data_IF_809581829108
#
_entry.id   IF_809581829108
#
_cell.length_a   1.000
_cell.length_b   1.000
_cell.length_c   1.000
_cell.angle_alpha   90.00
_cell.angle_beta   90.00
_cell.angle_gamma   90.00
#
_symmetry.space_group_name_H-M   'P 1'
#
loop_
_entity.id
_entity.type
_entity.pdbx_description
1 polymer ?
#
# COMPACT_ATOMS: atom_id res chain seq x y z
N UNK A 1 -9.51 -3.02 2.60
CA UNK A 1 -9.53 -2.11 3.26
C UNK A 1 -9.65 -1.77 4.66
N UNK A 2 -9.55 -0.87 5.38
CA UNK A 2 -9.87 -0.75 6.90
C UNK A 2 -10.29 0.36 7.59
N UNK A 3 -10.87 0.36 8.58
CA UNK A 3 -11.56 1.40 9.29
C UNK A 3 -13.24 1.61 8.47
N UNK A 4 -14.42 2.33 9.02
CA UNK A 4 -15.09 2.59 8.57
C UNK A 4 -15.99 2.45 7.44
N UNK A 5 -15.66 1.60 6.71
CA UNK A 5 -15.99 1.57 4.99
C UNK A 5 -17.65 2.21 4.69
N UNK A 6 -18.08 2.54 5.44
CA UNK A 6 -19.68 3.29 5.24
C UNK A 6 -19.84 4.68 5.06
N UNK A 7 -19.34 5.09 6.19
CA UNK A 7 -18.58 6.71 6.44
C UNK A 7 -18.57 7.17 5.22
N UNK A 8 -19.31 8.47 5.09
CA UNK A 8 -18.43 9.54 4.25
C UNK A 8 -17.75 10.34 4.65
N UNK A 9 -16.79 11.04 3.99
CA UNK A 9 -15.56 11.61 4.38
C UNK A 9 -15.04 12.72 3.57
N UNK A 10 -14.87 13.67 3.95
CA UNK A 10 -14.66 14.86 3.00
C UNK A 10 -13.59 14.98 1.97
N UNK A 11 -12.43 14.35 2.74
CA UNK A 11 -10.94 14.36 2.21
C UNK A 11 -10.16 13.05 1.84
N UNK A 12 -9.62 13.04 0.39
CA UNK A 12 -8.74 11.80 0.23
C UNK A 12 -7.18 12.41 0.10
N UNK A 13 -6.60 11.35 0.87
CA UNK A 13 -5.20 12.07 1.09
C UNK A 13 -4.75 10.08 -0.02
N UNK A 14 -3.83 10.64 -1.08
CA UNK A 14 -3.02 9.99 -1.51
C UNK A 14 -1.33 9.59 -1.48
N UNK A 15 -1.14 8.42 -1.44
CA UNK A 15 0.26 8.34 -1.88
C UNK A 15 0.42 7.80 -3.05
N UNK A 16 1.35 9.17 -3.49
CA UNK A 16 1.21 8.95 -5.31
C UNK A 16 2.70 8.12 -5.59
N UNK A 17 2.95 7.22 -6.12
CA UNK A 17 4.43 7.03 -7.20
C UNK A 17 4.98 7.80 -7.60
N UNK A 18 6.31 8.07 -7.53
CA UNK A 18 6.86 8.97 -8.38
C UNK A 18 7.57 7.81 -9.64
N UNK A 19 8.09 7.03 -9.00
CA UNK A 19 8.75 6.09 -9.70
C UNK A 19 8.06 5.13 -10.76
N UNK A 20 8.18 4.38 -11.36
CA UNK A 20 7.65 2.99 -11.85
C UNK A 20 8.88 1.64 -11.08
N UNK A 21 7.64 1.25 -10.09
CA UNK A 21 8.70 0.03 -9.58
C UNK A 21 8.08 -1.38 -9.29
N UNK A 22 8.50 -2.75 -8.66
CA UNK A 22 7.71 -3.45 -7.92
C UNK A 22 7.81 -3.30 -7.14
N UNK A 23 6.87 -3.41 -6.12
CA UNK A 23 6.77 -3.18 -4.59
C UNK A 23 6.59 -4.96 -4.03
N UNK A 24 6.87 -5.14 -3.00
CA UNK A 24 6.99 -6.23 -2.45
C UNK A 24 5.67 -6.38 -1.89
N UNK A 25 4.99 -7.64 -1.92
CA UNK A 25 3.98 -7.73 -1.28
C UNK A 25 4.15 -7.43 0.56
N UNK A 26 5.46 -7.97 0.92
CA UNK A 26 5.82 -7.74 2.23
C UNK A 26 5.47 -6.19 2.81
N UNK A 27 6.05 -4.96 1.67
CA UNK A 27 6.46 -3.73 1.90
C UNK A 27 4.80 -3.11 1.94
N UNK A 28 4.24 -3.33 0.90
CA UNK A 28 2.79 -3.18 1.21
C UNK A 28 2.07 -3.16 2.18
N UNK A 29 2.46 -4.33 2.95
CA UNK A 29 1.46 -5.13 3.84
C UNK A 29 1.89 -3.88 5.17
N UNK A 30 3.61 -3.79 5.10
CA UNK A 30 4.45 -3.16 6.39
C UNK A 30 3.71 -1.70 6.11
N UNK A 31 3.32 -1.01 4.62
CA UNK A 31 2.81 0.56 4.99
C UNK A 31 1.97 0.46 5.37
N UNK A 32 0.30 -0.66 5.17
CA UNK A 32 -0.60 -0.57 5.42
C UNK A 32 -0.85 -0.93 7.12
N UNK A 33 -0.02 -1.41 7.77
CA UNK A 33 -0.06 -1.81 9.16
C UNK A 33 0.52 -0.53 9.61
N UNK A 34 1.93 0.22 9.67
CA UNK A 34 2.06 1.26 9.97
C UNK A 34 1.39 2.58 9.96
N UNK A 35 0.41 2.62 9.19
CA UNK A 35 -0.59 3.82 8.75
C UNK A 35 -1.50 3.41 9.37
N UNK A 36 -2.01 2.54 9.83
CA UNK A 36 -3.22 2.04 10.20
C UNK A 36 -2.80 2.75 11.59
N UNK A 37 -1.73 2.07 12.44
CA UNK A 37 -1.10 2.36 13.89
C UNK A 37 -1.38 3.75 13.93
N UNK A 38 -0.61 4.26 13.41
CA UNK A 38 -0.83 6.30 13.54
C UNK A 38 -2.26 6.40 13.73
N UNK A 39 -3.04 5.92 12.52
CA UNK A 39 -4.75 6.44 12.71
C UNK A 39 -5.32 6.11 13.54
N UNK A 40 -5.00 4.79 14.28
CA UNK A 40 -6.10 4.18 15.16
C UNK A 40 -5.89 4.88 16.61
N UNK A 41 -4.29 5.13 16.83
CA UNK A 41 -3.72 5.75 17.63
C UNK A 41 -4.46 7.21 17.95
N UNK A 42 -4.53 7.97 16.87
CA UNK A 42 -5.28 9.21 16.51
C UNK A 42 -6.80 9.61 16.96
N UNK A 43 -7.15 8.69 16.10
CA UNK A 43 -8.57 8.56 15.68
C UNK A 43 -9.91 7.60 16.33
N UNK A 44 -9.22 6.56 17.12
CA UNK A 44 -9.80 5.15 16.87
C UNK A 44 -10.32 4.84 15.69
N UNK A 45 -11.34 3.29 15.84
CA UNK A 45 -11.55 2.54 15.08
C UNK A 45 -12.49 3.36 13.63
N UNK A 46 -13.59 4.18 13.93
CA UNK A 46 -14.42 4.42 13.04
C UNK A 46 -14.08 6.13 12.55
N UNK A 47 -13.12 6.55 13.21
CA UNK A 47 -12.40 8.23 12.46
C UNK A 47 -12.29 8.12 10.82
N UNK A 48 -11.70 7.18 10.69
CA UNK A 48 -10.74 7.03 8.72
C UNK A 48 -11.45 5.95 8.30
N UNK A 49 -11.60 5.54 6.91
CA UNK A 49 -11.28 4.42 6.10
C UNK A 49 -9.75 4.85 5.04
N UNK A 50 -9.04 3.35 5.20
CA UNK A 50 -7.83 3.25 4.43
C UNK A 50 -7.99 2.20 3.34
N UNK A 51 -7.54 2.31 1.81
CA UNK A 51 -7.57 1.94 0.82
C UNK A 51 -6.50 1.50 0.31
N UNK A 52 -5.90 0.37 0.41
CA UNK A 52 -4.90 -0.18 -0.06
C UNK A 52 -5.47 -0.24 -2.25
N UNK A 53 -4.23 0.31 -2.94
CA UNK A 53 -5.21 0.38 -4.53
C UNK A 53 -4.31 -0.38 -5.13
N UNK A 54 -3.26 -0.63 -4.88
CA UNK A 54 -2.11 -1.75 -5.51
C UNK A 54 -2.36 -3.34 -5.01
N UNK A 55 -2.72 -4.15 -5.99
CA UNK A 55 -2.51 -5.37 -5.61
C UNK A 55 -1.41 -6.28 -6.30
N UNK A 56 -0.96 -7.43 -5.00
CA UNK A 56 0.53 -7.82 -5.45
C UNK A 56 0.12 -9.45 -6.05
N UNK A 57 0.09 -9.32 -7.43
CA UNK A 57 -0.64 -10.25 -7.86
C UNK A 57 1.01 -11.04 -9.33
N UNK A 58 1.73 -10.25 -9.22
CA UNK A 58 3.15 -10.83 -9.75
C UNK A 58 3.79 -11.55 -9.25
N UNK A 59 4.25 -12.60 -9.40
CA UNK A 59 4.79 -13.83 -9.16
C UNK A 59 6.25 -13.35 -8.98
N UNK A 60 7.51 -13.00 -7.91
CA UNK A 60 8.47 -13.29 -7.82
C UNK A 60 8.78 -15.12 -7.75
N UNK A 61 10.05 -15.16 -8.56
CA UNK A 61 10.75 -16.48 -8.56
C UNK A 61 12.16 -16.11 -8.14
N UNK A 62 12.77 -17.01 -7.55
CA UNK A 62 14.04 -17.15 -6.71
C UNK A 62 14.56 -18.70 -7.06
N UNK A 63 16.40 -18.57 -7.73
CA UNK A 63 16.64 -19.75 -7.51
C UNK A 63 17.66 -19.99 -6.98
N UNK A 64 17.20 -20.56 -5.45
CA UNK A 64 18.12 -20.31 -4.34
C UNK A 64 19.13 -21.42 -4.46
N UNK A 65 20.59 -21.13 -4.26
CA UNK A 65 21.60 -22.03 -3.84
C UNK A 65 21.36 -22.32 -2.72
N UNK A 66 21.88 -23.63 -2.32
CA UNK A 66 21.75 -24.12 -1.01
C UNK A 66 22.68 -23.98 -0.60
N UNK A 67 23.11 -23.63 1.09
CA UNK A 67 23.99 -23.15 1.53
C UNK A 67 24.77 -23.75 2.28
N UNK A 68 25.02 -25.58 2.16
CA UNK A 68 25.30 -26.78 2.59
C UNK A 68 26.19 -27.28 2.13
N UNK A 69 27.18 -27.78 2.91
CA UNK A 69 28.09 -28.74 2.15
C UNK A 69 27.65 -29.71 0.84
N UNK A 70 28.41 -29.21 -0.28
CA UNK A 70 27.58 -30.40 -1.34
C UNK A 70 27.14 -29.36 -2.00
N UNK A 71 26.60 -28.06 -1.71
CA UNK A 71 25.55 -27.30 -3.08
C UNK A 71 26.11 -27.67 -4.23
N UNK A 72 27.29 -27.65 -4.62
CA UNK A 72 27.74 -27.58 -6.32
C UNK A 72 27.11 -29.32 -6.96
N UNK A 73 26.70 -30.07 -6.06
CA UNK A 73 26.44 -31.10 -6.56
C UNK A 73 25.16 -31.49 -6.52
N UNK A 74 24.02 -30.51 -5.77
CA UNK A 74 22.30 -29.87 -5.84
C UNK A 74 22.33 -29.23 -6.73
N UNK A 75 22.91 -28.38 -7.28
CA UNK A 75 22.72 -27.38 -7.81
C UNK A 75 23.11 -27.19 -9.28
N UNK A 76 22.98 -27.44 -10.42
CA UNK A 76 23.20 -27.18 -11.83
C UNK A 76 23.45 -25.69 -12.44
N UNK A 77 24.20 -24.74 -11.20
CA UNK A 77 24.32 -23.54 -11.70
C UNK A 77 23.08 -22.89 -12.63
N UNK A 78 23.64 -22.38 -13.94
CA UNK A 78 22.66 -21.82 -14.82
C UNK A 78 22.07 -23.09 -15.38
N UNK A 79 22.22 -24.07 -15.47
CA UNK A 79 21.69 -25.07 -16.34
C UNK A 79 20.11 -25.73 -16.17
N UNK A 80 19.39 -25.25 -14.84
CA UNK A 80 18.71 -25.18 -14.59
C UNK A 80 17.78 -24.32 -13.87
N UNK A 81 18.47 -22.87 -14.52
CA UNK A 81 18.03 -21.46 -13.60
C UNK A 81 16.70 -21.19 -13.19
N UNK A 82 15.97 -21.54 -14.05
CA UNK A 82 14.40 -20.63 -13.97
C UNK A 82 14.05 -21.62 -12.00
N UNK A 83 13.75 -20.28 -11.69
CA UNK A 83 13.23 -20.03 -10.06
C UNK A 83 12.20 -20.30 -9.62
N UNK A 84 11.93 -21.49 -8.63
CA UNK A 84 10.72 -21.63 -8.10
C UNK A 84 10.26 -20.58 -7.31
N UNK A 85 8.48 -20.19 -7.25
CA UNK A 85 8.19 -19.02 -6.37
C UNK A 85 8.15 -18.88 -5.28
N UNK A 86 8.52 -17.42 -4.98
CA UNK A 86 9.36 -17.05 -3.59
C UNK A 86 8.73 -15.68 -3.35
N UNK A 87 7.99 -14.89 -3.84
CA UNK A 87 6.78 -14.05 -3.28
C UNK A 87 6.36 -13.77 -4.05
N UNK A 88 5.35 -12.61 -3.88
CA UNK A 88 4.31 -11.94 -4.76
C UNK A 88 5.17 -10.20 -4.66
N UNK A 89 4.82 -9.31 -5.83
CA UNK A 89 4.97 -8.39 -5.83
C UNK A 89 3.73 -7.59 -7.04
N UNK A 90 3.55 -6.06 -6.48
CA UNK A 90 2.64 -5.55 -7.50
C UNK A 90 3.54 -4.95 -8.11
N UNK A 91 3.10 -3.93 -9.56
CA UNK A 91 3.79 -3.59 -10.40
C UNK A 91 3.18 -2.27 -10.24
N UNK A 92 3.68 -1.36 -10.34
CA UNK A 92 2.90 0.35 -9.68
C UNK A 92 3.70 1.16 -10.87
N UNK A 93 2.94 1.92 -11.59
CA UNK A 93 3.88 3.13 -12.60
C UNK A 93 3.80 4.19 -11.88
N UNK A 94 4.47 5.32 -12.27
CA UNK A 94 4.57 6.88 -12.14
C UNK A 94 2.86 7.88 -11.80
N UNK A 95 2.58 7.92 -11.15
CA UNK A 95 1.98 8.80 -11.00
C UNK A 95 0.16 7.97 -10.33
N UNK A 96 0.55 6.89 -10.01
CA UNK A 96 -0.41 5.46 -9.24
C UNK A 96 -0.36 5.88 -7.67
N UNK A 97 -1.59 6.27 -7.70
CA UNK A 97 -2.05 6.01 -6.31
C UNK A 97 -1.70 4.33 -5.48
N UNK A 98 -0.90 4.56 -4.44
CA UNK A 98 -0.47 3.02 -3.78
C UNK A 98 -1.44 3.13 -2.83
N UNK A 99 -1.47 3.88 -2.15
CA UNK A 99 -2.45 4.21 -0.83
C UNK A 99 -3.13 5.14 -0.38
N UNK A 100 -4.56 5.07 -0.24
CA UNK A 100 -5.68 6.32 0.07
C UNK A 100 -6.04 6.20 1.25
N UNK A 101 -6.15 7.15 2.03
CA UNK A 101 -7.06 7.29 3.35
C UNK A 101 -8.08 8.29 3.18
N UNK A 102 -9.13 8.01 3.63
CA UNK A 102 -10.20 9.26 3.93
C UNK A 102 -10.24 9.04 5.26
N UNK A 103 -10.63 10.31 5.55
CA UNK A 103 -10.66 11.48 6.53
C UNK A 103 -11.15 12.51 7.06
N UNK A 104 -11.79 13.20 7.77
CA UNK A 104 -12.74 14.37 8.30
C UNK A 104 -11.73 15.64 8.10
N UNK A 105 -11.63 16.95 7.85
CA UNK A 105 -11.13 18.35 8.14
C UNK A 105 -10.25 17.97 9.45
N UNK A 106 -10.62 17.54 10.15
CA UNK A 106 -10.34 17.76 12.01
C UNK A 106 -9.33 16.71 11.62
N UNK A 107 -9.06 14.96 11.01
CA UNK A 107 -7.86 14.42 10.83
C UNK A 107 -6.75 14.66 9.77
N UNK A 108 -6.79 15.47 8.92
CA UNK A 108 -6.04 15.56 7.33
C UNK A 108 -4.82 15.52 8.36
N UNK A 109 -4.22 15.98 9.39
CA UNK A 109 -2.85 16.48 9.83
C UNK A 109 -2.52 14.45 10.17
N UNK A 110 -3.18 14.00 11.06
CA UNK A 110 -2.99 12.84 11.72
C UNK A 110 -2.54 11.54 9.96
N UNK A 111 -3.61 11.99 9.31
CA UNK A 111 -3.62 11.35 7.87
C UNK A 111 -1.92 11.59 7.07
N UNK A 112 -2.01 12.96 7.00
CA UNK A 112 -0.79 13.13 6.27
C UNK A 112 0.36 12.48 7.33
N UNK A 113 0.45 12.53 8.46
CA UNK A 113 1.67 11.43 9.24
C UNK A 113 1.70 10.26 9.00
N UNK A 114 0.43 9.75 8.94
CA UNK A 114 -0.21 8.03 8.82
C UNK A 114 1.20 7.61 7.35
N UNK A 115 0.90 8.75 6.39
CA UNK A 115 1.22 8.38 4.92
C UNK A 115 2.56 8.65 5.11
N UNK A 116 3.18 9.50 5.77
CA UNK A 116 4.80 9.41 5.91
C UNK A 116 5.14 8.23 6.83
N UNK A 117 4.69 7.82 7.96
CA UNK A 117 5.25 6.93 8.25
C UNK A 117 4.86 5.39 7.35
N UNK A 118 3.58 5.74 6.35
CA UNK A 118 3.78 4.52 5.64
C UNK A 118 4.41 4.72 4.09
N UNK A 119 5.24 5.31 3.68
CA UNK A 119 5.58 6.14 2.75
C UNK A 119 7.39 5.22 3.15
N UNK A 120 7.48 5.37 4.39
CA UNK A 120 9.15 4.91 4.57
C UNK A 120 9.06 3.37 4.66
N UNK A 121 8.25 2.00 4.38
CA UNK A 121 8.21 1.43 4.70
C UNK A 121 8.05 0.63 3.02
N UNK A 122 8.20 1.66 1.86
CA UNK A 122 8.21 1.65 0.64
C UNK A 122 9.43 2.09 0.06
N UNK A 123 9.99 0.99 -0.89
CA UNK A 123 11.70 1.12 -1.70
C UNK A 123 10.80 2.38 -2.93
N UNK A 124 9.74 2.93 -3.14
CA UNK A 124 9.30 4.22 -3.81
C UNK A 124 9.23 5.00 -3.59
N UNK A 125 10.08 5.98 -4.21
CA UNK A 125 10.22 7.45 -3.75
C UNK A 125 8.35 7.59 -4.35
N UNK A 126 7.84 8.66 -3.07
CA UNK A 126 6.38 8.88 -3.05
C UNK A 126 5.77 10.51 -2.51
N UNK A 127 4.91 10.80 -3.77
CA UNK A 127 4.29 12.28 -3.07
C UNK A 127 3.16 11.76 -2.45
N UNK A 128 2.57 12.63 -0.78
CA UNK A 128 1.60 12.84 -0.13
C UNK A 128 0.35 14.20 -0.88
N UNK A 129 -0.66 13.75 -1.82
CA UNK A 129 -1.28 14.05 -2.09
C UNK A 129 -2.95 14.53 -1.37
N UNK A 130 -3.39 15.61 -1.26
CA UNK A 130 -4.45 15.70 -1.06
C UNK A 130 -5.58 16.28 -1.78
N UNK A 131 -6.79 15.62 -1.94
CA UNK A 131 -8.11 16.02 -2.90
C UNK A 131 -9.09 16.30 -1.55
N UNK A 132 -9.93 17.38 -1.50
CA UNK A 132 -11.97 17.34 -1.57
C UNK A 132 -12.21 16.53 -2.12
N UNK A 133 -13.12 16.00 -1.44
CA UNK A 133 -14.17 14.76 -1.78
C UNK A 133 -15.56 15.63 -2.32
N UNK A 134 -16.19 16.07 -2.82
CA UNK A 134 -17.71 16.63 -3.06
C UNK A 134 -18.21 15.72 -2.27
N UNK A 135 -19.20 16.46 -1.68
CA UNK A 135 -19.80 15.96 -1.20
C UNK A 135 -21.29 15.38 -1.74
N UNK A 136 -21.68 13.79 -1.67
CA UNK A 136 -22.75 13.15 -2.19
C UNK A 136 -24.33 14.21 -2.43
N UNK A 137 -24.65 14.43 -3.79
CA UNK A 137 -25.53 15.11 -3.38
C UNK A 137 -26.82 14.58 -3.17
N UNK A 138 -27.11 15.08 -1.98
CA UNK A 138 -28.22 14.34 -1.19
C UNK A 138 -29.20 14.06 -2.38
N UNK A 139 -29.94 13.44 -3.18
CA UNK A 139 -31.35 12.91 -3.62
C UNK A 139 -32.20 14.11 -2.77
N UNK A 140 -32.58 15.10 -3.79
CA UNK A 140 -33.83 15.97 -2.76
C UNK A 140 -34.94 14.95 -3.34
N UNK A 141 -35.58 14.26 -2.28
CA UNK A 141 -37.07 13.69 -2.80
C UNK A 141 -38.05 14.83 -2.61
N UNK A 142 -38.01 14.99 -3.71
CA UNK A 142 -39.54 15.97 -3.67
C UNK A 142 -40.65 14.98 -3.04
N UNK A 143 -41.45 15.92 -2.35
CA UNK A 143 -42.59 15.84 -1.79
C UNK A 143 -43.61 16.01 -2.56
#
# INVERSE_FOLDING_TARGET
MMGDTKAHFEYRISLIAQSPEQIRHNALEAARVAANKVLFDALGETGYKIHLRVYPHIILRENRMIATAGADRLQEGMRRAFGKPSGRAARVKTGQSILDIYVNSNAVDAAKKAMRVGSTKLAVACIVTQETLAAPAVPVVAK
#
